data_IF_534929923028
#
_entry.id   IF_534929923028
#
_cell.length_a   1.000
_cell.length_b   1.000
_cell.length_c   1.000
_cell.angle_alpha   90.00
_cell.angle_beta   90.00
_cell.angle_gamma   90.00
#
_symmetry.space_group_name_H-M   'P 1'
#
loop_
_entity.id
_entity.type
_entity.pdbx_description
1 polymer ?
#
# COMPACT_ATOMS: atom_id res chain seq x y z
N UNK A 1 -47.78 -51.54 -23.13
CA UNK A 1 -46.74 -50.16 -22.82
C UNK A 1 -46.75 -50.26 -20.97
N UNK A 2 -45.59 -50.30 -20.51
CA UNK A 2 -45.40 -49.92 -19.10
C UNK A 2 -44.60 -48.55 -18.84
N UNK A 3 -45.37 -48.14 -17.87
CA UNK A 3 -44.89 -46.35 -17.44
C UNK A 3 -43.31 -46.49 -16.77
N UNK A 4 -43.05 -45.24 -17.52
CA UNK A 4 -41.72 -45.06 -16.86
C UNK A 4 -41.77 -44.27 -15.42
N UNK A 5 -41.24 -45.19 -14.51
CA UNK A 5 -40.69 -44.59 -12.89
C UNK A 5 -40.21 -43.27 -13.43
N UNK A 6 -40.25 -42.21 -12.17
CA UNK A 6 -39.64 -40.80 -12.24
C UNK A 6 -38.54 -41.47 -11.11
N UNK A 7 -37.05 -40.58 -12.09
CA UNK A 7 -35.74 -41.02 -11.64
C UNK A 7 -35.81 -40.03 -9.85
N UNK A 8 -35.28 -40.65 -9.23
CA UNK A 8 -35.40 -39.68 -7.83
C UNK A 8 -33.45 -39.00 -7.68
N UNK A 9 -33.87 -38.03 -7.32
CA UNK A 9 -33.00 -36.99 -6.40
C UNK A 9 -31.57 -36.73 -7.38
N UNK A 10 -31.73 -34.66 -7.78
CA UNK A 10 -30.90 -34.38 -7.18
C UNK A 10 -29.92 -34.22 -6.03
N UNK A 11 -28.72 -34.92 -6.31
CA UNK A 11 -28.24 -34.66 -4.82
C UNK A 11 -28.09 -33.74 -3.81
N UNK A 12 -28.73 -33.16 -2.64
CA UNK A 12 -28.44 -32.55 -1.95
C UNK A 12 -26.99 -32.34 -2.08
N UNK A 13 -26.15 -31.25 -2.88
CA UNK A 13 -24.76 -30.94 -2.46
C UNK A 13 -24.91 -30.21 -0.86
N UNK A 14 -23.99 -30.78 -0.10
CA UNK A 14 -23.73 -30.93 1.45
C UNK A 14 -23.18 -29.19 1.28
N UNK A 15 -23.26 -28.28 1.54
CA UNK A 15 -22.93 -26.72 1.72
C UNK A 15 -21.44 -27.29 2.33
N UNK A 16 -20.48 -26.14 1.53
CA UNK A 16 -18.86 -25.94 2.25
C UNK A 16 -19.14 -26.17 3.98
N UNK A 17 -18.46 -26.74 4.90
CA UNK A 17 -18.34 -26.22 6.44
C UNK A 17 -18.11 -25.13 6.43
N UNK A 18 -18.91 -24.48 7.21
CA UNK A 18 -19.35 -22.85 7.31
C UNK A 18 -18.31 -22.73 7.73
N UNK A 19 -17.36 -20.72 7.13
CA UNK A 19 -16.58 -20.11 7.74
C UNK A 19 -16.58 -20.04 9.34
N UNK A 20 -16.50 -20.87 9.57
CA UNK A 20 -16.04 -20.26 11.67
C UNK A 20 -15.88 -19.30 12.65
N UNK A 21 -14.81 -18.64 11.75
CA UNK A 21 -14.59 -16.96 11.96
C UNK A 21 -15.63 -16.60 11.60
N UNK A 22 -16.30 -16.42 9.93
CA UNK A 22 -17.06 -15.50 10.19
C UNK A 22 -18.45 -15.65 11.33
N UNK A 23 -18.51 -17.06 11.51
CA UNK A 23 -19.72 -16.91 12.50
C UNK A 23 -19.43 -16.36 13.93
N UNK A 24 -18.43 -16.96 14.11
CA UNK A 24 -17.73 -16.41 15.51
C UNK A 24 -17.84 -14.55 15.33
N UNK A 25 -17.35 -14.16 14.36
CA UNK A 25 -17.28 -12.79 14.01
C UNK A 25 -18.89 -11.83 14.00
N UNK A 26 -19.64 -12.82 13.09
CA UNK A 26 -21.53 -12.26 13.71
C UNK A 26 -21.37 -12.66 15.09
N UNK A 27 -21.11 -13.29 15.50
CA UNK A 27 -21.99 -13.62 16.67
C UNK A 27 -21.07 -12.54 17.66
N UNK A 28 -19.73 -12.22 17.65
CA UNK A 28 -19.23 -10.57 18.45
C UNK A 28 -20.25 -9.64 18.24
N UNK A 29 -20.21 -9.28 17.22
CA UNK A 29 -20.72 -7.77 15.85
C UNK A 29 -22.10 -7.66 16.90
N UNK A 30 -23.01 -8.91 16.43
CA UNK A 30 -24.34 -8.89 17.63
C UNK A 30 -23.83 -9.09 18.77
N UNK A 31 -23.63 -9.24 19.89
CA UNK A 31 -23.19 -8.97 21.14
C UNK A 31 -22.69 -6.97 21.10
N UNK A 32 -21.81 -6.36 20.41
CA UNK A 32 -21.19 -5.30 20.35
C UNK A 32 -22.22 -4.55 19.95
N UNK A 33 -22.51 -4.82 18.91
CA UNK A 33 -24.27 -3.67 18.46
C UNK A 33 -25.03 -3.69 19.56
N UNK A 34 -25.84 -4.62 20.29
CA UNK A 34 -26.29 -5.14 21.05
C UNK A 34 -28.13 -5.47 19.96
N UNK A 35 -27.91 -5.20 18.84
CA UNK A 35 -28.69 -5.47 18.08
C UNK A 35 -28.92 -7.14 17.30
N UNK A 36 -30.23 -7.81 16.69
CA UNK A 36 -30.18 -9.09 16.46
C UNK A 36 -30.13 -9.18 14.79
N UNK A 37 -30.35 -7.53 14.42
CA UNK A 37 -30.61 -7.75 12.76
C UNK A 37 -29.54 -6.74 12.25
N UNK A 38 -28.80 -7.24 11.31
CA UNK A 38 -27.73 -6.46 10.26
C UNK A 38 -27.47 -7.16 9.07
N UNK A 39 -27.38 -6.77 8.04
CA UNK A 39 -26.47 -7.27 6.74
C UNK A 39 -25.05 -7.25 7.03
N UNK A 40 -24.72 -8.60 6.64
CA UNK A 40 -23.16 -8.30 6.50
C UNK A 40 -22.90 -9.10 4.65
N UNK A 41 -21.69 -7.99 4.73
CA UNK A 41 -21.20 -7.99 2.79
C UNK A 41 -19.61 -7.85 2.95
N UNK A 42 -19.12 -9.15 2.62
CA UNK A 42 -17.46 -8.54 2.05
C UNK A 42 -17.34 -7.03 1.61
N UNK A 43 -16.61 -6.48 2.50
CA UNK A 43 -16.24 -4.68 2.32
C UNK A 43 -14.63 -4.59 1.16
N UNK A 44 -13.99 -5.83 1.59
CA UNK A 44 -12.84 -5.66 0.60
C UNK A 44 -12.01 -7.30 0.17
N UNK A 45 -11.06 -7.18 -0.68
CA UNK A 45 -10.60 -8.26 -1.03
C UNK A 45 -8.93 -8.17 -0.61
N UNK A 46 -8.58 -7.96 0.12
CA UNK A 46 -6.76 -7.34 0.57
C UNK A 46 -6.58 -8.40 0.22
N UNK A 47 -4.35 -7.94 0.15
CA UNK A 47 -3.72 -9.19 -0.13
C UNK A 47 -3.23 -9.76 1.36
N UNK A 48 -3.75 -9.30 2.62
CA UNK A 48 -3.27 -9.63 3.76
C UNK A 48 -4.04 -10.80 4.03
N UNK A 49 -3.86 -11.10 5.27
CA UNK A 49 -4.85 -12.24 5.91
C UNK A 49 -6.25 -11.43 7.21
N UNK A 50 -6.28 -10.22 6.91
CA UNK A 50 -7.16 -9.44 7.17
C UNK A 50 -8.33 -9.70 6.37
N UNK A 51 -9.47 -9.70 6.89
CA UNK A 51 -10.50 -9.79 6.08
C UNK A 51 -11.84 -8.78 6.82
N UNK A 52 -12.64 -7.52 5.98
CA UNK A 52 -13.26 -6.98 6.02
C UNK A 52 -14.68 -6.66 5.64
N UNK A 53 -15.61 -6.83 6.46
CA UNK A 53 -16.46 -7.17 6.01
C UNK A 53 -17.71 -5.85 6.77
N UNK A 54 -18.73 -5.02 5.68
CA UNK A 54 -19.61 -3.90 5.90
C UNK A 54 -20.89 -4.65 6.42
N UNK A 55 -20.93 -3.81 7.71
CA UNK A 55 -22.25 -4.22 8.33
C UNK A 55 -23.21 -3.38 8.33
N UNK A 56 -24.42 -3.22 7.60
CA UNK A 56 -25.59 -2.51 7.51
C UNK A 56 -26.29 -2.33 8.43
N UNK A 57 -26.59 -1.99 10.07
CA UNK A 57 -27.73 -2.35 10.80
C UNK A 57 -28.65 -1.87 10.12
N UNK A 58 -30.46 -2.70 10.98
CA UNK A 58 -31.47 -2.40 10.54
C UNK A 58 -31.46 -0.97 10.84
N UNK A 59 -31.57 0.03 11.42
CA UNK A 59 -31.07 1.39 12.08
C UNK A 59 -30.07 1.60 12.40
N UNK A 60 -29.44 2.76 11.96
CA UNK A 60 -28.18 3.95 12.49
C UNK A 60 -27.80 3.46 14.10
N UNK A 61 -26.85 2.68 14.17
CA UNK A 61 -26.17 2.75 15.08
C UNK A 61 -25.50 3.82 15.43
N UNK A 62 -25.08 4.29 16.73
CA UNK A 62 -24.63 5.14 17.14
C UNK A 62 -24.25 6.51 16.01
N UNK A 63 -25.31 6.68 15.26
CA UNK A 63 -25.45 7.60 14.46
C UNK A 63 -24.96 7.28 12.68
N UNK A 64 -24.23 5.93 12.87
CA UNK A 64 -23.26 4.78 11.81
C UNK A 64 -24.78 4.39 10.83
N UNK A 65 -24.63 4.68 10.04
CA UNK A 65 -25.67 3.58 8.72
C UNK A 65 -25.05 2.64 8.31
N UNK A 66 -23.68 2.38 7.99
CA UNK A 66 -22.65 1.16 7.69
C UNK A 66 -21.32 1.35 8.46
N UNK A 67 -20.74 0.29 8.70
CA UNK A 67 -19.59 0.09 9.72
C UNK A 67 -18.86 -1.02 9.10
N UNK A 68 -17.41 -1.29 9.97
CA UNK A 68 -16.52 -1.98 8.83
C UNK A 68 -16.63 -3.12 10.31
N UNK A 69 -16.96 -4.33 10.53
CA UNK A 69 -15.72 -5.22 10.63
C UNK A 69 -14.71 -5.86 10.14
N UNK A 70 -13.69 -5.73 11.32
CA UNK A 70 -12.47 -6.60 10.60
C UNK A 70 -12.07 -7.87 11.53
N UNK A 71 -12.05 -8.88 10.85
CA UNK A 71 -11.41 -10.08 11.18
C UNK A 71 -9.42 -10.23 10.85
N UNK A 72 -9.19 -10.34 11.71
CA UNK A 72 -7.65 -10.59 11.79
C UNK A 72 -7.17 -11.95 13.02
N UNK A 73 -6.89 -12.73 12.04
CA UNK A 73 -6.89 -13.82 12.97
C UNK A 73 -5.59 -14.25 13.79
N UNK A 74 -5.85 -14.54 15.65
CA UNK A 74 -4.38 -14.02 16.25
C UNK A 74 -3.01 -14.43 15.99
N UNK A 75 -3.16 -15.84 15.37
CA UNK A 75 -1.95 -16.44 15.04
C UNK A 75 -1.69 -15.99 13.47
N UNK A 76 -2.07 -15.26 12.93
CA UNK A 76 -1.69 -14.43 11.55
C UNK A 76 -1.12 -13.05 11.55
N UNK A 77 -1.95 -12.53 12.47
CA UNK A 77 -2.16 -10.50 12.19
C UNK A 77 -2.17 -10.42 13.50
N UNK A 78 -1.74 -9.15 14.18
CA UNK A 78 -1.57 -8.54 15.31
C UNK A 78 -2.84 -7.66 15.16
N UNK A 79 -3.70 -7.01 15.45
CA UNK A 79 -4.80 -6.01 15.48
C UNK A 79 -4.34 -4.40 16.40
N UNK A 80 -3.34 -4.90 17.08
CA UNK A 80 -2.93 -4.10 18.00
C UNK A 80 -1.99 -2.75 17.42
N UNK A 81 -1.58 -3.17 16.69
CA UNK A 81 -0.71 -1.85 15.77
C UNK A 81 -1.93 -0.94 14.99
N UNK A 82 -3.05 -1.83 14.50
CA UNK A 82 -4.32 -0.84 13.53
C UNK A 82 -4.42 0.30 14.90
N UNK A 83 -4.80 -0.45 16.20
CA UNK A 83 -5.33 0.48 17.25
C UNK A 83 -4.42 1.21 17.64
N UNK A 84 -3.75 1.37 17.67
CA UNK A 84 -2.47 2.16 17.73
C UNK A 84 -2.51 3.34 16.97
N UNK A 85 -2.26 3.07 15.49
CA UNK A 85 -1.98 4.00 14.17
C UNK A 85 -2.98 4.54 14.58
N UNK A 86 -4.30 4.18 14.36
CA UNK A 86 -5.54 4.59 13.97
C UNK A 86 -5.79 5.69 15.00
N UNK A 87 -5.32 5.82 16.36
CA UNK A 87 -5.36 6.51 17.57
C UNK A 87 -4.57 7.70 17.32
N UNK A 88 -3.56 7.17 16.64
CA UNK A 88 -2.41 8.71 16.32
C UNK A 88 -2.98 9.57 15.24
N UNK A 89 -3.37 9.04 14.10
CA UNK A 89 -3.98 9.55 12.75
C UNK A 89 -4.95 10.70 13.57
N UNK A 90 -5.76 9.78 13.50
CA UNK A 90 -7.09 11.00 14.48
C UNK A 90 -6.75 11.94 15.33
N UNK A 91 -5.51 11.64 16.37
CA UNK A 91 -4.84 12.37 17.68
C UNK A 91 -4.20 13.93 16.46
N UNK A 92 -3.73 13.17 15.29
CA UNK A 92 -3.35 14.56 14.29
C UNK A 92 -4.46 15.02 13.67
N UNK A 93 -5.82 14.68 13.54
CA UNK A 93 -6.66 15.54 12.92
C UNK A 93 -7.44 15.26 11.49
N UNK A 94 -6.84 13.62 11.69
CA UNK A 94 -7.02 13.20 10.38
C UNK A 94 -7.75 12.02 10.38
N UNK A 95 -8.72 12.05 9.37
CA UNK A 95 -9.70 10.88 8.96
C UNK A 95 -9.65 9.96 8.87
N UNK A 96 -9.78 9.04 9.59
CA UNK A 96 -8.86 7.57 9.51
C UNK A 96 -9.98 6.54 9.83
N UNK A 97 -9.82 5.45 10.55
CA UNK A 97 -11.20 4.74 10.78
C UNK A 97 -11.12 4.85 12.39
N UNK A 98 -12.25 5.47 12.71
CA UNK A 98 -12.32 5.00 14.42
C UNK A 98 -12.61 3.84 15.23
N UNK A 99 -11.92 3.23 15.71
CA UNK A 99 -12.13 2.03 16.60
C UNK A 99 -13.28 1.89 17.65
N UNK A 100 -14.69 1.52 17.23
CA UNK A 100 -15.49 1.71 17.78
C UNK A 100 -15.59 0.64 19.14
N UNK A 101 -15.28 -0.50 18.78
CA UNK A 101 -15.04 -1.53 19.75
C UNK A 101 -13.88 -2.62 19.17
N UNK A 102 -13.11 -3.36 20.49
CA UNK A 102 -12.14 -4.25 19.48
C UNK A 102 -12.24 -5.26 20.77
N UNK A 103 -11.76 -6.75 20.75
CA UNK A 103 -10.98 -8.19 20.66
C UNK A 103 -10.11 -8.35 20.63
N UNK A 104 -9.40 -7.89 20.80
CA UNK A 104 -7.57 -8.48 20.47
C UNK A 104 -7.28 -9.82 20.56
N UNK A 105 -8.21 -10.21 21.69
CA UNK A 105 -7.76 -12.07 21.60
C UNK A 105 -8.63 -13.00 20.85
N UNK A 106 -9.22 -12.27 20.43
CA UNK A 106 -10.23 -13.17 18.90
C UNK A 106 -9.60 -12.38 17.68
N UNK A 107 -9.11 -11.08 17.64
CA UNK A 107 -8.77 -10.37 16.47
C UNK A 107 -9.57 -9.58 15.58
N UNK A 108 -11.03 -9.04 16.22
CA UNK A 108 -11.95 -8.35 16.31
C UNK A 108 -11.98 -6.98 16.42
N UNK A 109 -12.24 -5.85 15.15
CA UNK A 109 -11.86 -4.70 15.06
C UNK A 109 -13.63 -4.71 14.69
N UNK A 110 -14.58 -3.50 15.38
CA UNK A 110 -15.95 -2.61 15.24
C UNK A 110 -15.22 -1.54 14.89
N UNK A 111 -15.12 -0.66 13.05
CA UNK A 111 -14.86 0.53 12.73
C UNK A 111 -15.96 1.69 12.26
N UNK A 112 -15.91 2.70 11.85
CA UNK A 112 -16.36 3.64 11.29
C UNK A 112 -16.43 3.36 9.59
N UNK A 113 -16.66 2.83 8.53
CA UNK A 113 -16.87 3.03 7.17
C UNK A 113 -16.38 4.61 6.74
N UNK A 114 -15.67 4.36 5.81
CA UNK A 114 -14.89 5.07 5.14
C UNK A 114 -15.57 5.67 3.98
N UNK A 115 -16.66 3.98 3.15
CA UNK A 115 -16.87 4.65 2.05
C UNK A 115 -16.31 3.28 1.39
N UNK A 116 -16.88 3.84 0.08
CA UNK A 116 -16.41 2.72 -0.97
C UNK A 116 -15.64 3.46 -2.43
N UNK A 117 -15.37 4.46 -2.16
CA UNK A 117 -14.66 5.03 -3.24
C UNK A 117 -13.24 5.82 -2.89
N UNK A 118 -11.92 5.09 -3.70
CA UNK A 118 -10.46 5.43 -3.44
C UNK A 118 -10.14 6.60 -4.58
N UNK A 119 -9.44 7.18 -4.31
CA UNK A 119 -8.52 7.89 -4.98
C UNK A 119 -8.27 7.28 -6.44
N UNK A 120 -8.35 6.19 -6.24
CA UNK A 120 -7.67 5.10 -7.77
C UNK A 120 -9.17 5.23 -8.70
N UNK A 121 -10.43 4.93 -7.91
CA UNK A 121 -11.69 5.38 -8.45
C UNK A 121 -11.75 6.78 -8.87
N UNK A 122 -11.01 7.49 -8.85
CA UNK A 122 -11.91 8.95 -8.80
C UNK A 122 -10.78 9.84 -9.52
N UNK A 123 -9.54 9.85 -9.72
CA UNK A 123 -8.27 10.31 -10.24
C UNK A 123 -8.33 10.29 -11.91
N UNK A 124 -8.45 11.39 -11.95
CA UNK A 124 -8.28 11.83 -13.64
C UNK A 124 -7.52 13.07 -13.62
N UNK A 125 -7.34 14.22 -14.65
CA UNK A 125 -7.01 15.14 -14.93
C UNK A 125 -7.76 16.59 -13.95
N UNK A 126 -8.88 16.11 -14.18
CA UNK A 126 -9.64 17.55 -13.63
C UNK A 126 -9.77 17.38 -11.72
N UNK A 127 -9.90 16.59 -11.61
CA UNK A 127 -9.75 16.01 -10.20
C UNK A 127 -8.23 15.91 -9.47
N UNK A 128 -7.34 15.47 -9.66
CA UNK A 128 -6.49 15.46 -9.27
C UNK A 128 -5.78 16.22 -9.08
N UNK A 129 -5.67 17.85 -9.05
CA UNK A 129 -4.79 18.77 -8.33
C UNK A 129 -5.56 19.29 -7.08
N UNK A 130 -7.08 19.05 -6.76
CA UNK A 130 -7.65 18.69 -5.24
C UNK A 130 -7.61 17.60 -4.69
N UNK A 131 -7.43 16.97 -5.15
CA UNK A 131 -6.99 15.19 -4.54
C UNK A 131 -5.70 15.30 -4.27
N UNK A 132 -4.69 15.68 -4.83
CA UNK A 132 -3.75 15.75 -4.08
C UNK A 132 -2.86 17.04 -3.27
N UNK A 133 -3.89 18.09 -3.36
CA UNK A 133 -3.77 19.07 -2.66
C UNK A 133 -3.95 18.78 -1.08
N UNK A 134 -5.28 18.15 -1.03
CA UNK A 134 -5.77 17.20 0.43
C UNK A 134 -5.41 16.32 0.82
N UNK A 135 -4.22 15.52 -0.32
CA UNK A 135 -3.66 14.43 0.12
C UNK A 135 -2.24 14.84 1.26
N UNK A 136 -1.61 15.94 -0.15
CA UNK A 136 -0.35 17.03 0.59
C UNK A 136 -0.73 16.89 1.84
N UNK A 137 -1.49 17.99 2.39
CA UNK A 137 -2.39 18.68 3.39
C UNK A 137 -2.31 17.95 4.55
N UNK A 138 -2.36 16.40 4.50
CA UNK A 138 -3.22 15.14 4.93
C UNK A 138 -1.63 14.61 5.43
N UNK A 139 -0.78 15.05 4.59
CA UNK A 139 0.57 14.21 4.99
C UNK A 139 1.56 14.87 5.51
N UNK A 140 1.15 16.31 5.40
CA UNK A 140 2.00 17.52 6.54
C UNK A 140 1.84 17.05 7.91
N UNK A 141 0.46 17.17 8.07
CA UNK A 141 -0.18 17.10 9.10
C UNK A 141 -0.15 15.81 10.20
N UNK A 142 0.70 14.33 9.19
CA UNK A 142 0.67 13.60 9.72
C UNK A 142 2.22 13.30 10.37
N UNK A 143 3.17 13.82 9.71
CA UNK A 143 4.81 14.44 9.60
C UNK A 143 4.66 15.22 10.84
N UNK A 144 4.07 16.61 11.39
CA UNK A 144 3.76 16.99 11.86
C UNK A 144 3.88 16.28 13.71
N UNK A 145 2.89 15.23 13.66
CA UNK A 145 2.54 14.40 14.72
C UNK A 145 3.53 13.17 14.91
N UNK A 146 4.70 13.89 14.31
CA UNK A 146 6.04 12.59 14.88
C UNK A 146 6.51 13.14 16.38
N UNK A 147 6.46 12.12 17.02
CA UNK A 147 7.07 12.23 18.27
C UNK A 147 7.92 10.97 18.52
N UNK A 148 9.44 10.74 18.88
CA UNK A 148 10.53 9.84 18.89
C UNK A 148 9.73 8.98 19.70
N UNK A 149 10.49 7.74 19.41
CA UNK A 149 9.88 6.21 19.87
C UNK A 149 8.69 5.57 20.20
N UNK A 150 7.72 6.89 19.37
CA UNK A 150 6.10 6.18 19.09
C UNK A 150 6.05 5.54 18.28
N UNK A 151 6.39 5.20 17.11
CA UNK A 151 6.08 4.06 15.90
C UNK A 151 8.16 3.60 16.10
N UNK A 152 7.74 2.23 15.22
CA UNK A 152 9.16 1.13 14.91
C UNK A 152 9.69 2.09 14.31
N UNK A 153 11.32 2.52 14.07
CA UNK A 153 12.12 2.74 12.91
C UNK A 153 12.26 2.22 11.90
N UNK A 154 11.93 2.83 11.07
CA UNK A 154 12.66 2.56 9.53
C UNK A 154 13.96 2.56 9.14
N UNK A 155 14.53 1.80 10.07
CA UNK A 155 15.86 1.29 9.52
C UNK A 155 16.70 1.14 8.46
N UNK A 156 17.92 1.02 8.67
CA UNK A 156 18.86 0.02 7.73
C UNK A 156 19.00 -1.28 7.13
N UNK A 157 18.07 -1.96 8.73
CA UNK A 157 17.39 -3.76 8.61
C UNK A 157 16.10 -3.80 7.63
N UNK A 158 15.30 -2.81 8.02
CA UNK A 158 13.80 -2.80 7.70
C UNK A 158 14.28 -2.24 5.80
N UNK A 159 14.82 -1.52 5.33
CA UNK A 159 14.81 -0.94 4.54
C UNK A 159 15.84 -1.93 3.25
N UNK A 160 16.91 -2.50 3.81
CA UNK A 160 17.76 -3.38 3.01
C UNK A 160 16.85 -4.89 2.64
N UNK A 161 15.98 -5.39 3.70
CA UNK A 161 15.37 -6.47 3.29
C UNK A 161 14.17 -6.34 2.74
N UNK A 162 13.94 -4.92 2.22
CA UNK A 162 12.94 -4.28 1.22
C UNK A 162 13.41 -4.40 -0.19
N UNK A 163 14.69 -4.11 -0.46
CA UNK A 163 15.54 -4.05 -1.21
C UNK A 163 15.78 -5.34 -1.94
N UNK A 164 16.28 -6.09 -0.89
CA UNK A 164 16.29 -7.94 -1.27
C UNK A 164 14.97 -8.34 -1.97
N UNK A 165 13.96 -7.78 -1.54
CA UNK A 165 12.97 -8.23 -2.61
C UNK A 165 13.19 -8.39 -4.41
N UNK A 166 14.29 -7.52 -4.57
CA UNK A 166 14.15 -6.93 -5.78
C UNK A 166 15.34 -8.11 -6.53
N UNK A 167 16.16 -8.59 -5.95
CA UNK A 167 17.09 -9.74 -6.58
C UNK A 167 16.30 -10.92 -6.57
N UNK A 168 15.61 -11.21 -5.28
CA UNK A 168 15.22 -12.31 -4.89
C UNK A 168 14.09 -13.01 -5.50
N UNK A 169 13.01 -12.07 -6.10
CA UNK A 169 11.42 -11.79 -6.40
C UNK A 169 11.45 -11.68 -8.04
N UNK A 170 12.21 -10.61 -7.88
CA UNK A 170 11.75 -10.06 -9.80
C UNK A 170 13.43 -10.62 -10.64
N UNK A 171 14.46 -10.25 -9.83
CA UNK A 171 15.13 -10.65 -10.46
C UNK A 171 15.69 -12.72 -10.60
N UNK A 172 15.45 -13.20 -9.76
CA UNK A 172 15.29 -14.82 -9.79
C UNK A 172 14.54 -15.34 -9.74
N UNK A 173 13.07 -14.65 -9.25
CA UNK A 173 11.66 -15.72 -10.19
C UNK A 173 10.96 -15.06 -10.97
N UNK A 174 10.74 -13.59 -11.46
CA UNK A 174 10.57 -13.66 -12.61
C UNK A 174 11.04 -13.64 -13.94
N UNK A 175 12.41 -12.57 -13.47
CA UNK A 175 12.65 -13.11 -15.42
C UNK A 175 13.78 -14.30 -15.21
N UNK A 176 14.01 -15.35 -14.28
CA UNK A 176 14.59 -16.52 -13.78
C UNK A 176 16.09 -16.43 -14.58
N UNK A 177 16.57 -15.16 -14.29
CA UNK A 177 18.57 -14.84 -13.75
C UNK A 177 19.27 -14.94 -12.66
N UNK A 178 20.12 -15.63 -12.95
CA UNK A 178 21.31 -15.78 -11.95
C UNK A 178 22.06 -14.86 -12.17
N UNK A 179 22.47 -13.96 -11.13
CA UNK A 179 22.93 -12.55 -10.97
C UNK A 179 24.69 -12.95 -11.37
N UNK A 180 25.36 -12.39 -12.22
CA UNK A 180 27.24 -13.17 -11.55
C UNK A 180 27.44 -12.19 -10.97
N UNK A 181 28.73 -12.61 -10.43
CA UNK A 181 29.56 -11.77 -9.43
C UNK A 181 29.66 -10.60 -9.55
N UNK A 182 29.86 -9.90 -10.55
CA UNK A 182 30.11 -8.66 -10.90
C UNK A 182 29.07 -7.95 -11.30
N UNK A 183 27.55 -8.39 -11.31
CA UNK A 183 26.26 -7.95 -11.56
C UNK A 183 25.78 -7.78 -9.94
N UNK A 184 26.43 -9.07 -9.11
CA UNK A 184 25.92 -9.01 -7.71
C UNK A 184 26.33 -7.57 -6.62
N UNK A 185 27.99 -7.65 -7.41
CA UNK A 185 29.13 -6.34 -6.57
C UNK A 185 28.38 -5.08 -6.88
N UNK A 186 27.89 -4.67 -8.53
CA UNK A 186 27.16 -3.74 -8.83
C UNK A 186 25.67 -3.29 -8.05
N UNK A 187 24.94 -4.45 -7.60
CA UNK A 187 23.70 -4.48 -6.90
C UNK A 187 23.84 -4.10 -5.34
N UNK A 188 24.94 -4.57 -4.83
CA UNK A 188 25.38 -4.60 -3.40
C UNK A 188 25.96 -2.74 -3.27
N UNK A 189 26.83 -2.52 -3.89
CA UNK A 189 27.34 -1.04 -4.28
C UNK A 189 26.46 0.03 -4.38
N UNK A 190 25.21 -0.55 -5.24
CA UNK A 190 24.23 0.50 -5.54
C UNK A 190 23.30 0.88 -4.27
N UNK A 191 22.62 -0.47 -3.81
CA UNK A 191 21.95 -0.67 -2.51
C UNK A 191 22.78 0.04 -1.14
N UNK A 192 23.71 -0.06 -1.16
CA UNK A 192 24.67 0.83 0.08
C UNK A 192 24.45 2.43 -0.58
N UNK A 193 24.66 2.81 -1.32
CA UNK A 193 24.09 4.18 -1.82
C UNK A 193 23.17 4.60 -1.28
N UNK A 194 22.26 3.78 -1.57
CA UNK A 194 20.56 4.09 -1.88
C UNK A 194 19.98 4.23 -0.15
N UNK A 195 20.74 3.25 0.63
CA UNK A 195 21.23 3.12 1.65
C UNK A 195 21.11 4.79 2.37
N UNK A 196 22.54 4.43 2.21
CA UNK A 196 23.13 5.69 2.84
C UNK A 196 22.06 7.39 2.84
N UNK A 197 21.93 7.63 0.98
CA UNK A 197 20.97 8.67 0.91
C UNK A 197 19.69 8.41 1.87
N UNK A 198 19.38 7.60 1.99
CA UNK A 198 17.67 7.65 2.46
C UNK A 198 17.67 7.49 4.09
N UNK A 199 18.72 7.02 4.75
CA UNK A 199 18.69 7.19 6.01
C UNK A 199 19.60 8.39 6.47
N UNK A 200 20.36 8.82 5.95
CA UNK A 200 21.05 10.82 5.72
C UNK A 200 19.36 11.92 6.16
N UNK A 201 18.27 11.16 5.65
CA UNK A 201 17.08 12.26 5.45
C UNK A 201 16.96 12.24 6.75
N UNK A 202 15.86 13.44 7.44
CA UNK A 202 15.08 13.99 8.35
C UNK A 202 14.14 12.84 8.60
N UNK A 203 13.74 12.31 9.36
CA UNK A 203 12.64 11.02 9.97
C UNK A 203 11.59 11.67 10.49
N UNK A 204 10.29 11.07 10.19
CA UNK A 204 8.92 11.73 10.44
C UNK A 204 7.94 10.55 10.61
N UNK A 205 6.68 10.38 10.67
CA UNK A 205 6.01 9.60 11.18
C UNK A 205 5.54 9.40 9.17
N UNK A 206 5.71 7.61 8.87
CA UNK A 206 5.58 7.23 7.15
C UNK A 206 4.57 6.03 7.29
N UNK A 207 3.83 6.63 6.64
CA UNK A 207 2.54 5.55 6.62
C UNK A 207 2.98 4.12 5.67
N UNK A 208 3.85 4.16 4.49
CA UNK A 208 4.64 3.06 3.98
C UNK A 208 3.80 3.29 2.59
N UNK A 209 2.51 3.14 2.81
CA UNK A 209 1.92 2.65 1.48
C UNK A 209 0.61 4.09 1.65
N UNK A 210 1.03 5.07 1.30
CA UNK A 210 0.09 6.23 1.07
C UNK A 210 0.14 6.38 -0.26
N UNK A 211 -1.15 5.74 -0.79
CA UNK A 211 -0.85 5.72 -1.91
C UNK A 211 -2.19 5.76 -2.61
N UNK A 212 -2.67 6.17 -3.88
CA UNK A 212 -4.23 6.45 -4.55
C UNK A 212 -5.16 4.90 -3.99
N UNK A 213 -5.04 3.58 -4.04
CA UNK A 213 -5.39 2.80 -3.26
C UNK A 213 -5.90 2.51 -1.90
N UNK A 214 -5.31 3.24 -0.84
CA UNK A 214 -5.25 3.44 0.40
C UNK A 214 -5.90 4.95 0.67
N UNK A 215 -6.30 5.97 -0.35
CA UNK A 215 -7.27 7.15 0.60
C UNK A 215 -8.58 6.70 -0.69
N UNK A 216 -9.00 7.33 0.79
CA UNK A 216 -10.28 7.41 0.14
C UNK A 216 -11.11 8.59 0.01
N UNK A 217 -11.71 8.94 -1.11
CA UNK A 217 -12.55 10.27 -1.11
C UNK A 217 -13.77 10.28 -0.20
N UNK A 218 -13.49 11.05 0.97
CA UNK A 218 -14.45 11.57 2.21
C UNK A 218 -14.94 12.77 2.39
N UNK A 219 -15.62 12.76 3.56
CA UNK A 219 -15.56 14.28 3.97
C UNK A 219 -15.14 14.16 5.63
N UNK A 220 -14.18 14.76 6.05
CA UNK A 220 -13.01 15.40 5.59
C UNK A 220 -12.09 14.31 4.24
N UNK A 221 -11.49 15.32 3.65
CA UNK A 221 -11.00 14.50 3.13
C UNK A 221 -9.12 14.61 3.14
N UNK A 222 -8.16 13.45 3.27
CA UNK A 222 -8.69 12.02 2.54
C UNK A 222 -9.57 11.19 4.03
N UNK A 223 -9.93 10.33 3.78
CA UNK A 223 -9.64 8.97 4.43
C UNK A 223 -8.84 8.20 4.34
N UNK A 224 -7.87 7.52 5.34
CA UNK A 224 -6.78 7.20 5.31
C UNK A 224 -7.04 5.56 6.18
N UNK A 225 -6.60 4.74 5.19
CA UNK A 225 -6.60 3.23 5.48
C UNK A 225 -5.10 2.56 5.02
N UNK A 226 -4.94 1.83 5.63
CA UNK A 226 -4.24 0.73 5.40
C UNK A 226 -2.41 1.20 6.50
N UNK A 227 -2.53 1.20 7.56
CA UNK A 227 -1.58 2.66 8.33
C UNK A 227 -0.89 1.66 9.05
N UNK A 228 -1.28 0.37 9.46
CA UNK A 228 -0.76 -0.42 10.93
C UNK A 228 0.34 -0.75 10.48
N UNK A 229 1.06 -0.95 9.68
CA UNK A 229 2.33 -0.82 8.82
C UNK A 229 3.54 0.63 9.18
N UNK A 230 2.92 1.93 9.65
CA UNK A 230 3.05 2.49 10.05
C UNK A 230 4.77 2.59 10.63
N UNK A 231 5.81 3.80 10.69
CA UNK A 231 7.46 3.85 11.09
C UNK A 231 7.35 5.16 10.95
N UNK A 232 8.24 4.97 11.58
CA UNK A 232 9.36 6.84 12.07
C UNK A 232 11.17 6.45 10.85
N UNK A 233 10.61 7.08 9.91
CA UNK A 233 11.78 6.94 8.70
C UNK A 233 11.79 8.13 8.25
N UNK A 234 12.49 8.03 6.58
CA UNK A 234 12.75 9.51 5.69
C UNK A 234 11.37 10.05 5.30
N UNK A 235 11.56 11.29 5.31
CA UNK A 235 10.28 12.16 5.02
C UNK A 235 9.67 12.21 3.70
N UNK A 236 10.83 11.83 3.00
CA UNK A 236 10.24 11.99 1.31
C UNK A 236 9.01 10.56 1.12
N UNK A 237 9.55 9.53 2.02
CA UNK A 237 9.06 8.08 1.25
C UNK A 237 7.18 8.38 1.04
N UNK A 238 6.49 8.55 1.72
CA UNK A 238 5.25 8.48 1.64
C UNK A 238 5.09 9.79 0.73
N UNK A 239 5.75 10.66 0.36
CA UNK A 239 5.44 11.41 -0.89
C UNK A 239 5.76 10.77 -2.42
N UNK A 240 6.63 10.23 -2.42
CA UNK A 240 7.20 9.22 -3.30
C UNK A 240 6.05 8.17 -3.18
N UNK A 241 4.74 7.83 -2.26
CA UNK A 241 4.32 6.95 -3.13
C UNK A 241 3.35 7.26 -3.16
N UNK A 242 3.09 8.29 -2.88
CA UNK A 242 2.02 9.19 -3.55
C UNK A 242 1.82 9.62 -4.88
N UNK A 243 3.02 10.68 -4.84
CA UNK A 243 3.39 11.07 -6.42
C UNK A 243 4.08 10.11 -7.67
N UNK A 244 4.61 8.85 -7.24
CA UNK A 244 5.11 8.29 -8.18
C UNK A 244 4.33 6.47 -7.58
N UNK A 245 3.24 6.69 -7.42
CA UNK A 245 2.30 5.84 -7.80
C UNK A 245 2.39 4.29 -8.71
N UNK A 246 2.26 3.44 -8.01
CA UNK A 246 2.28 2.05 -9.10
C UNK A 246 1.27 1.74 -9.89
N UNK A 247 0.18 2.70 -10.07
CA UNK A 247 -1.10 2.51 -10.19
C UNK A 247 -1.39 3.41 -10.92
N UNK A 248 -1.45 4.85 -10.81
CA UNK A 248 -1.41 6.47 -11.58
C UNK A 248 -0.54 6.77 -12.08
N UNK A 249 -0.31 6.83 -13.32
CA UNK A 249 0.85 7.36 -13.91
C UNK A 249 0.39 9.36 -13.97
N UNK A 250 1.15 10.09 -13.81
CA UNK A 250 1.09 12.02 -14.08
C UNK A 250 2.81 11.84 -15.10
N UNK A 251 2.62 12.98 -15.68
CA UNK A 251 3.77 13.33 -16.52
C UNK A 251 4.53 14.26 -15.18
N UNK A 252 5.97 14.18 -15.80
CA UNK A 252 6.89 14.46 -14.53
C UNK A 252 6.60 16.22 -13.98
N UNK A 253 6.12 17.10 -15.14
CA UNK A 253 5.83 18.60 -14.94
C UNK A 253 5.25 18.64 -13.50
N UNK A 254 3.60 17.99 -13.73
CA UNK A 254 3.15 17.95 -12.63
C UNK A 254 3.40 17.14 -11.15
N UNK A 255 4.37 16.14 -11.61
CA UNK A 255 5.21 15.64 -10.40
C UNK A 255 6.13 16.64 -9.48
N UNK A 256 6.69 17.40 -10.33
CA UNK A 256 7.41 18.54 -9.97
C UNK A 256 6.78 19.66 -9.16
N UNK A 257 5.67 19.70 -9.99
CA UNK A 257 4.25 21.21 -9.07
C UNK A 257 3.66 20.26 -7.66
N UNK A 258 3.73 19.45 -7.71
CA UNK A 258 2.55 18.79 -6.72
C UNK A 258 4.05 18.66 -5.48
N UNK A 259 5.00 18.31 -5.96
CA UNK A 259 6.73 18.37 -5.15
C UNK A 259 7.18 19.33 -4.61
N UNK A 260 6.52 20.51 -5.34
CA UNK A 260 7.06 21.92 -4.97
C UNK A 260 5.74 22.30 -3.99
N UNK A 261 4.91 22.08 -4.35
CA UNK A 261 3.68 22.70 -3.18
C UNK A 261 3.65 21.76 -2.26
N UNK A 262 4.17 20.30 -1.94
CA UNK A 262 4.28 20.19 -0.44
C UNK A 262 5.56 20.61 0.43
N UNK A 263 6.89 20.82 -0.39
CA UNK A 263 7.42 20.75 0.11
C UNK A 263 7.59 22.66 0.61
N UNK A 264 6.74 23.54 0.32
CA UNK A 264 6.53 24.90 0.22
C UNK A 264 5.34 24.65 2.07
N UNK A 265 4.40 24.08 1.99
CA UNK A 265 3.37 23.46 2.86
C UNK A 265 4.39 23.02 4.34
N UNK A 266 5.37 22.25 3.86
CA UNK A 266 6.18 21.51 4.43
C UNK A 266 7.11 22.49 5.52
N UNK A 267 7.37 23.10 4.80
CA UNK A 267 8.32 24.16 5.29
C UNK A 267 7.42 25.11 6.28
N UNK A 268 6.51 25.86 5.88
CA UNK A 268 5.53 26.92 6.25
C UNK A 268 5.15 25.83 7.62
N UNK A 269 5.27 24.59 8.07
CA UNK A 269 4.69 23.74 8.81
C UNK A 269 5.90 23.40 9.69
N UNK A 270 7.05 24.26 9.19
CA UNK A 270 8.14 23.71 10.23
C UNK A 270 8.90 22.47 10.24
N UNK A 271 8.41 21.37 8.60
CA UNK A 271 9.20 20.24 9.10
C UNK A 271 10.80 20.28 8.05
N UNK A 272 11.44 19.37 8.74
CA UNK A 272 13.13 19.76 8.05
C UNK A 272 12.92 19.35 6.98
N UNK A 273 12.77 19.43 5.72
CA UNK A 273 12.55 19.08 4.35
C UNK A 273 13.45 20.61 3.80
N UNK A 274 14.49 20.86 4.15
CA UNK A 274 16.04 22.34 4.24
C UNK A 274 14.98 23.64 3.38
N UNK A 275 15.54 23.67 3.03
CA UNK A 275 15.53 25.74 2.02
C UNK A 275 15.98 25.13 0.79
N UNK A 276 16.48 24.27 0.04
CA UNK A 276 17.08 23.99 -1.26
C UNK A 276 15.73 22.49 -1.68
N UNK A 277 15.32 22.97 -2.82
CA UNK A 277 14.34 21.99 -3.18
C UNK A 277 15.04 21.18 -4.22
N UNK A 278 16.09 21.87 -4.79
CA UNK A 278 16.94 20.19 -5.40
C UNK A 278 17.14 19.53 -4.67
N UNK A 279 18.23 19.76 -3.64
CA UNK A 279 18.11 18.70 -2.15
C UNK A 279 17.19 17.79 -2.29
N UNK A 280 16.00 18.50 -1.96
CA UNK A 280 14.76 17.83 -1.21
C UNK A 280 14.33 17.09 -2.64
N UNK A 281 14.30 17.51 -3.84
CA UNK A 281 13.76 16.46 -5.34
C UNK A 281 14.87 15.35 -5.08
N UNK A 282 16.03 15.35 -5.48
CA UNK A 282 17.12 15.04 -4.89
C UNK A 282 16.96 13.85 -4.14
N UNK A 283 16.51 13.73 -2.50
CA UNK A 283 15.65 12.77 -1.43
C UNK A 283 14.87 11.88 -2.38
N UNK A 284 13.93 12.93 -2.69
CA UNK A 284 12.73 11.90 -3.13
C UNK A 284 13.18 10.93 -4.20
N UNK A 285 13.77 11.33 -5.45
CA UNK A 285 13.98 10.73 -6.64
C UNK A 285 14.93 9.11 -5.30
N UNK A 286 15.47 9.57 -5.09
CA UNK A 286 17.04 8.34 -4.08
C UNK A 286 15.72 7.33 -3.53
N UNK A 287 14.97 8.25 -2.70
CA UNK A 287 13.64 7.26 -2.03
C UNK A 287 12.89 6.40 -2.94
N UNK A 288 12.47 7.46 -4.12
CA UNK A 288 11.79 7.21 -4.91
C UNK A 288 12.42 5.10 -6.05
N UNK A 289 13.89 5.45 -5.76
CA UNK A 289 14.40 4.11 -6.11
C UNK A 289 14.43 3.16 -5.59
N UNK A 290 14.64 3.65 -3.84
CA UNK A 290 14.32 2.42 -2.89
C UNK A 290 12.85 1.96 -3.39
N UNK A 291 11.78 2.56 -3.20
CA UNK A 291 10.63 2.13 -3.18
C UNK A 291 10.22 1.81 -4.64
N UNK A 292 10.69 2.15 -5.97
CA UNK A 292 10.62 1.03 -6.95
C UNK A 292 11.30 -0.34 -7.07
N UNK A 293 12.09 -0.39 -6.70
CA UNK A 293 13.09 -1.61 -6.37
C UNK A 293 12.12 -2.68 -5.76
N UNK A 294 11.69 -2.03 -4.14
CA UNK A 294 10.87 -2.50 -3.57
C UNK A 294 9.53 -3.49 -4.14
N UNK A 295 9.03 -2.42 -4.95
CA UNK A 295 7.54 -2.64 -5.44
C UNK A 295 7.91 -3.70 -6.57
N UNK A 296 8.83 -3.68 -7.41
CA UNK A 296 9.01 -4.57 -8.60
C UNK A 296 9.02 -5.81 -7.57
N UNK A 297 10.14 -6.22 -7.03
CA UNK A 297 10.03 -7.27 -6.22
C UNK A 297 8.77 -8.02 -4.99
N UNK A 298 7.68 -7.09 -4.43
CA UNK A 298 6.77 -7.36 -4.05
C UNK A 298 5.97 -7.96 -5.10
N UNK A 299 5.63 -7.03 -6.73
CA UNK A 299 4.53 -7.88 -7.18
C UNK A 299 5.17 -8.81 -7.98
N UNK A 300 5.97 -9.24 -8.19
CA UNK A 300 6.83 -10.57 -8.77
C UNK A 300 6.52 -11.14 -7.51
N UNK A 301 6.81 -10.85 -6.61
CA UNK A 301 5.90 -11.86 -5.33
C UNK A 301 4.97 -12.45 -5.17
N UNK A 302 3.50 -11.32 -5.52
CA UNK A 302 2.52 -11.74 -5.26
C UNK A 302 2.02 -12.86 -6.54
N UNK A 303 2.60 -12.05 -7.67
CA UNK A 303 2.35 -13.00 -8.74
C UNK A 303 2.73 -14.91 -8.75
N UNK A 304 4.12 -15.09 -8.09
CA UNK A 304 4.69 -16.47 -8.32
C UNK A 304 4.38 -16.72 -6.96
N UNK A 305 3.92 -16.08 -5.86
CA UNK A 305 3.48 -17.23 -4.59
C UNK A 305 2.06 -16.75 -4.11
N UNK A 306 1.36 -16.17 -4.57
CA UNK A 306 0.57 -15.84 -3.92
C UNK A 306 -0.59 -15.99 -5.68
N UNK A 307 -0.36 -16.05 -6.73
CA UNK A 307 -0.83 -16.55 -8.14
C UNK A 307 -2.04 -15.05 -8.32
N UNK A 308 -1.76 -13.81 -8.14
CA UNK A 308 -1.88 -12.51 -8.25
C UNK A 308 -1.75 -11.71 -9.59
N UNK A 309 -1.58 -12.49 -10.87
CA UNK A 309 -1.13 -11.64 -11.82
C UNK A 309 -0.89 -10.51 -12.52
N UNK A 310 -2.38 -10.01 -11.74
CA UNK A 310 -2.96 -8.54 -12.21
C UNK A 310 -1.81 -7.57 -11.93
N UNK A 311 -0.98 -7.62 -11.18
CA UNK A 311 0.26 -6.72 -10.58
C UNK A 311 1.13 -6.43 -11.60
N UNK A 312 1.29 -7.72 -12.12
CA UNK A 312 2.21 -7.60 -13.80
C UNK A 312 2.21 -6.32 -14.53
N UNK A 313 0.85 -6.12 -14.79
CA UNK A 313 0.77 -5.09 -15.75
C UNK A 313 0.90 -3.60 -15.06
N UNK A 314 1.36 -3.23 -13.87
CA UNK A 314 2.02 -2.39 -13.20
C UNK A 314 3.22 -2.07 -13.23
N UNK A 315 4.19 -3.30 -13.52
CA UNK A 315 5.53 -3.20 -13.25
C UNK A 315 6.63 -2.63 -14.21
N UNK A 316 5.61 -2.27 -15.70
CA UNK A 316 6.53 -1.64 -16.77
C UNK A 316 6.79 0.52 -16.04
N UNK A 317 5.59 0.35 -15.22
CA UNK A 317 5.41 2.09 -14.94
C UNK A 317 6.28 2.11 -14.04
N UNK A 318 6.56 1.43 -12.90
CA UNK A 318 7.53 1.39 -11.66
C UNK A 318 8.60 1.17 -12.52
N UNK A 319 9.17 0.51 -13.37
CA UNK A 319 10.30 0.37 -13.59
C UNK A 319 10.57 1.68 -14.87
N UNK A 320 9.59 2.16 -15.55
CA UNK A 320 10.31 3.42 -16.15
C UNK A 320 10.37 4.59 -15.15
N UNK A 321 9.69 4.83 -14.15
CA UNK A 321 9.91 5.50 -12.58
C UNK A 321 11.31 5.18 -12.49
N UNK A 322 12.12 4.09 -11.87
CA UNK A 322 13.10 3.45 -11.51
C UNK A 322 14.17 4.28 -12.84
N UNK A 323 14.11 4.00 -14.26
CA UNK A 323 14.84 4.00 -15.02
C UNK A 323 15.38 5.55 -15.48
N UNK A 324 14.21 6.48 -15.18
CA UNK A 324 14.02 7.46 -14.85
C UNK A 324 14.81 8.24 -13.80
N UNK A 325 14.94 8.23 -12.85
CA UNK A 325 16.16 8.68 -11.77
C UNK A 325 17.21 7.84 -11.93
N UNK A 326 17.59 6.52 -12.41
CA UNK A 326 18.93 6.12 -12.76
C UNK A 326 19.54 6.80 -13.67
N UNK A 327 18.91 7.40 -14.38
CA UNK A 327 19.59 8.39 -15.93
C UNK A 327 19.86 9.28 -15.28
N UNK A 328 19.57 10.35 -14.13
CA UNK A 328 20.20 11.52 -13.44
C UNK A 328 21.07 11.87 -12.61
N UNK A 329 21.39 10.35 -12.26
CA UNK A 329 22.50 10.59 -11.14
C UNK A 329 23.66 9.36 -11.80
N UNK A 330 24.90 10.15 -11.91
CA UNK A 330 26.04 9.41 -12.29
C UNK A 330 26.57 8.05 -11.29
N UNK A 331 25.66 8.44 -9.87
CA UNK A 331 25.83 7.15 -8.54
C UNK A 331 25.26 5.94 -8.99
N UNK A 332 24.27 6.58 -9.49
CA UNK A 332 23.40 5.04 -10.00
C UNK A 332 23.36 4.41 -11.56
N UNK A 333 24.72 4.99 -12.18
CA UNK A 333 25.08 3.90 -13.27
C UNK A 333 24.93 3.10 -13.23
N UNK A 334 25.50 2.65 -12.63
CA UNK A 334 25.90 1.24 -12.03
C UNK A 334 24.49 0.16 -11.95
N UNK A 335 23.46 0.74 -11.39
CA UNK A 335 22.24 0.52 -11.29
C UNK A 335 21.70 0.49 -12.83
N UNK A 336 21.48 1.20 -13.45
CA UNK A 336 21.31 1.88 -14.42
C UNK A 336 21.51 0.51 -15.61
N UNK A 337 22.99 0.63 -15.65
CA UNK A 337 23.50 -0.54 -16.89
C UNK A 337 23.13 -2.20 -16.25
N UNK A 338 23.00 -2.41 -15.27
CA UNK A 338 22.13 -3.34 -14.54
C UNK A 338 20.73 -3.49 -15.12
N UNK A 339 20.03 -3.13 -14.91
CA UNK A 339 18.79 -3.01 -14.95
C UNK A 339 18.26 -3.21 -16.46
N UNK A 340 19.15 -2.15 -17.42
CA UNK A 340 19.42 -2.36 -19.02
C UNK A 340 20.19 -4.17 -19.59
N UNK A 341 20.94 -4.28 -18.44
CA UNK A 341 21.27 -5.91 -18.84
C UNK A 341 20.40 -6.77 -18.46
N UNK A 342 19.72 -6.78 -17.22
CA UNK A 342 18.33 -7.56 -17.22
C UNK A 342 16.79 -7.60 -18.03
N UNK A 343 16.64 -6.22 -18.78
CA UNK A 343 16.04 -5.77 -19.79
C UNK A 343 16.51 -6.69 -20.64
N UNK A 344 17.35 -6.93 -21.89
CA UNK A 344 17.88 -7.87 -22.77
C UNK A 344 17.90 -8.87 -22.48
N UNK A 345 18.09 -9.33 -21.21
CA UNK A 345 18.42 -10.65 -21.17
C UNK A 345 17.44 -11.26 -20.61
N UNK A 346 16.29 -11.02 -20.39
CA UNK A 346 14.96 -11.19 -20.22
C UNK A 346 13.91 -12.47 -21.13
N UNK A 347 13.20 -13.51 -20.81
CA UNK A 347 13.08 -14.22 -21.87
C UNK A 347 12.11 -13.58 -22.70
N UNK A 348 11.87 -13.03 -23.61
CA UNK A 348 10.80 -12.46 -24.58
C UNK A 348 9.38 -13.20 -24.64
N UNK A 349 8.80 -12.58 -23.91
CA UNK A 349 7.22 -13.36 -23.64
C UNK A 349 6.57 -13.51 -25.00
N UNK A 350 6.11 -14.79 -25.21
CA UNK A 350 5.75 -15.57 -26.43
C UNK A 350 4.25 -14.46 -26.67
N UNK A 351 3.71 -13.81 -25.74
CA UNK A 351 2.50 -13.57 -25.97
C UNK A 351 2.71 -11.76 -25.94
N UNK A 352 3.70 -11.03 -26.15
CA UNK A 352 4.35 -9.67 -26.50
C UNK A 352 4.53 -9.99 -27.79
N UNK A 353 4.44 -11.01 -29.05
CA UNK A 353 4.41 -11.03 -30.39
C UNK A 353 3.03 -11.16 -30.80
N UNK A 354 1.98 -10.75 -30.18
CA UNK A 354 0.66 -10.88 -30.78
C UNK A 354 -0.15 -9.61 -30.75
N UNK A 355 0.97 -8.41 -29.77
CA UNK A 355 0.42 -7.30 -30.20
C UNK A 355 1.29 -6.41 -31.05
N UNK A 356 2.18 -6.63 -31.34
CA UNK A 356 2.77 -5.93 -32.47
C UNK A 356 2.06 -5.36 -33.37
N UNK A 357 2.24 -4.42 -34.55
CA UNK A 357 0.55 -3.28 -35.19
C UNK A 357 0.80 -4.26 -36.39
#
# INVERSE_FOLDING_TARGET
MPASAPNPSASQRAAPPGDARLSLLTQWTKQTLRSGAFALAPASADASFRRYFRITPDAPWRGHDTLIAMDAPPSREDCRPFVHVAALLRGAGLHAPEVLASDPDLGFLLLTDLGTRTYLDVLDAASAPALYADATDALVRWQQATRPDVLPPYDEALLARELALFPDWYVGRHLGIALSPVQQQALTQSFRRILDNNLAQPRTFVHRDYHSRNLMQTTPNPGILDFQDAVEGPITYDLVSLLRDAYVEWDETRQIDWAVGYWEKARAAGLPVGTDFGAFWRDFEWMGVQRQLKVLGIFARLCHRDGKTAYLDDMPRVMRYLLGACARYDELKPLRALLDELSTAAPVDPTDRQRAP
#
